data_IF_975511066699
#
_entry.id   IF_975511066699
#
_cell.length_a   1.000
_cell.length_b   1.000
_cell.length_c   1.000
_cell.angle_alpha   90.00
_cell.angle_beta   90.00
_cell.angle_gamma   90.00
#
_symmetry.space_group_name_H-M   'P 1'
#
loop_
_entity.id
_entity.type
_entity.pdbx_description
1 polymer ?
#
# COMPACT_ATOMS: atom_id res chain seq x y z
N UNK A 1 27.41 -3.96 -6.54
CA UNK A 1 26.53 -3.44 -5.72
C UNK A 1 24.84 -3.43 -6.56
N UNK A 2 24.26 -4.26 -6.33
CA UNK A 2 22.47 -3.83 -6.76
C UNK A 2 22.04 -2.92 -7.02
N UNK A 3 21.47 -2.68 -8.29
CA UNK A 3 20.95 -1.03 -8.32
C UNK A 3 20.21 -1.10 -7.41
N UNK A 4 19.66 -0.24 -6.49
CA UNK A 4 18.81 -0.02 -5.27
C UNK A 4 17.60 1.02 -6.62
N UNK A 5 16.20 0.05 -6.75
CA UNK A 5 15.25 0.94 -7.60
C UNK A 5 14.86 1.86 -7.06
N UNK A 6 14.57 2.65 -8.08
CA UNK A 6 14.35 4.87 -7.27
C UNK A 6 12.89 4.37 -8.11
N UNK A 7 12.25 6.06 -7.65
CA UNK A 7 10.83 6.00 -8.44
C UNK A 7 11.38 6.15 -10.09
N UNK A 8 12.12 6.48 -10.35
CA UNK A 8 12.44 6.57 -12.17
C UNK A 8 12.74 5.47 -12.58
N UNK A 9 12.99 4.21 -11.46
CA UNK A 9 12.95 3.13 -12.48
C UNK A 9 11.28 2.81 -12.76
N UNK A 10 10.75 3.08 -11.74
CA UNK A 10 9.03 2.89 -11.91
C UNK A 10 8.35 4.30 -12.79
N UNK A 11 8.27 5.15 -12.76
CA UNK A 11 7.80 6.33 -13.67
C UNK A 11 8.86 7.17 -14.55
N UNK A 12 8.32 7.08 -15.67
CA UNK A 12 9.42 7.60 -17.01
C UNK A 12 8.02 8.62 -17.36
N UNK A 13 7.09 9.62 -16.61
CA UNK A 13 5.65 10.65 -17.14
C UNK A 13 6.34 11.25 -18.61
N UNK A 14 5.10 10.86 -19.19
CA UNK A 14 5.03 11.13 -20.77
C UNK A 14 3.94 12.25 -20.91
N UNK A 15 2.78 11.39 -20.60
CA UNK A 15 1.42 12.14 -19.96
C UNK A 15 0.87 12.45 -19.09
N UNK A 16 0.43 13.82 -18.92
CA UNK A 16 -0.39 14.18 -17.28
C UNK A 16 -1.74 14.56 -18.26
N UNK A 17 -2.52 13.76 -17.84
CA UNK A 17 -4.06 14.09 -18.03
C UNK A 17 -4.56 15.18 -16.48
N UNK A 18 -5.20 16.09 -16.75
CA UNK A 18 -5.88 16.84 -15.52
C UNK A 18 -7.14 17.74 -16.24
N UNK A 19 -8.20 17.94 -15.07
CA UNK A 19 -9.22 18.64 -15.30
C UNK A 19 -8.78 19.76 -14.85
N UNK A 20 -8.88 21.15 -15.86
CA UNK A 20 -9.17 22.56 -15.76
C UNK A 20 -8.82 22.84 -14.14
N UNK A 21 -9.73 22.76 -13.58
CA UNK A 21 -9.39 23.30 -12.15
C UNK A 21 -8.33 23.09 -11.33
N UNK A 22 -7.50 21.88 -12.08
CA UNK A 22 -6.37 21.50 -10.93
C UNK A 22 -5.16 22.87 -11.07
N UNK A 23 -5.26 23.39 -11.97
CA UNK A 23 -4.24 24.70 -12.14
C UNK A 23 -4.15 25.53 -11.39
N UNK A 24 -5.43 26.02 -10.32
CA UNK A 24 -6.00 26.58 -9.13
C UNK A 24 -4.93 26.46 -8.15
N UNK A 25 -4.57 25.15 -7.74
CA UNK A 25 -4.16 24.59 -6.83
C UNK A 25 -2.40 24.95 -6.88
N UNK A 26 -1.56 24.69 -6.07
CA UNK A 26 -0.40 25.19 -5.61
C UNK A 26 0.56 23.86 -6.27
N UNK A 27 -0.17 22.30 -5.81
CA UNK A 27 0.77 21.66 -5.64
C UNK A 27 0.64 21.11 -7.27
N UNK A 28 -0.33 21.04 -7.94
CA UNK A 28 -0.56 20.95 -9.59
C UNK A 28 0.51 21.79 -10.14
N UNK A 29 0.86 22.84 -9.99
CA UNK A 29 1.78 24.03 -10.49
C UNK A 29 3.44 23.26 -10.32
N UNK A 30 3.55 22.48 -8.87
CA UNK A 30 4.97 22.08 -8.67
C UNK A 30 4.88 20.59 -9.01
N UNK A 31 4.07 19.77 -9.63
CA UNK A 31 3.89 18.36 -10.26
C UNK A 31 4.34 19.27 -11.97
N UNK A 32 3.43 19.65 -12.19
CA UNK A 32 3.99 20.30 -13.50
C UNK A 32 4.97 21.04 -14.49
N UNK A 33 5.82 21.48 -13.04
CA UNK A 33 6.55 21.87 -13.10
C UNK A 33 8.24 20.32 -13.31
N UNK A 34 7.96 20.06 -12.49
CA UNK A 34 8.24 18.56 -12.09
C UNK A 34 8.78 17.70 -13.23
N UNK A 35 7.44 17.81 -14.03
CA UNK A 35 7.38 17.17 -15.39
C UNK A 35 7.73 17.60 -16.67
N UNK A 36 8.42 19.17 -16.01
CA UNK A 36 7.87 19.97 -17.72
C UNK A 36 7.84 19.41 -18.77
N UNK A 37 8.51 18.00 -19.68
CA UNK A 37 8.77 17.74 -20.97
C UNK A 37 7.34 16.83 -20.83
N UNK A 38 6.56 16.67 -19.93
CA UNK A 38 5.55 15.78 -20.29
C UNK A 38 4.43 16.64 -21.65
N UNK A 39 3.26 15.52 -22.42
CA UNK A 39 2.46 16.48 -22.63
C UNK A 39 1.20 16.73 -21.57
N UNK A 40 0.73 17.84 -21.83
CA UNK A 40 -0.31 18.16 -21.43
C UNK A 40 -1.74 17.54 -21.56
N UNK A 41 -2.99 16.92 -21.28
CA UNK A 41 -4.09 16.47 -22.12
C UNK A 41 -4.77 17.01 -20.84
N UNK A 42 -5.93 17.91 -21.06
CA UNK A 42 -6.86 18.22 -20.60
C UNK A 42 -8.38 17.22 -20.75
N UNK A 43 -9.18 17.15 -19.56
CA UNK A 43 -9.91 15.91 -19.62
C UNK A 43 -11.27 16.62 -18.54
N UNK A 44 -12.55 16.27 -18.80
CA UNK A 44 -13.35 17.14 -18.20
C UNK A 44 -13.30 16.36 -16.65
N UNK A 45 -12.75 14.69 -16.57
CA UNK A 45 -12.68 14.30 -14.54
C UNK A 45 -11.63 13.25 -14.96
N UNK A 46 -11.04 13.61 -13.87
CA UNK A 46 -10.28 12.31 -14.04
C UNK A 46 -10.68 10.98 -13.56
N UNK A 47 -12.09 11.19 -13.37
CA UNK A 47 -12.87 9.66 -12.63
C UNK A 47 -13.11 8.40 -14.19
N UNK A 48 -13.19 9.83 -15.10
CA UNK A 48 -13.56 8.75 -16.38
C UNK A 48 -13.02 9.65 -17.47
N UNK A 49 -11.60 8.50 -17.67
CA UNK A 49 -10.32 8.90 -18.69
C UNK A 49 -10.80 7.44 -20.01
N UNK A 50 -11.90 7.65 -20.93
CA UNK A 50 -12.12 6.29 -21.27
C UNK A 50 -10.78 5.65 -22.06
N UNK A 51 -9.62 6.32 -22.66
CA UNK A 51 -8.81 5.65 -23.01
C UNK A 51 -7.91 5.34 -21.70
N UNK A 52 -7.90 5.36 -20.62
CA UNK A 52 -7.08 4.62 -19.62
C UNK A 52 -7.89 4.09 -18.75
N UNK A 53 -9.10 4.07 -18.60
CA UNK A 53 -10.10 3.17 -17.56
C UNK A 53 -10.79 1.86 -18.51
N UNK A 54 -11.38 0.84 -17.65
CA UNK A 54 -11.45 -0.42 -18.60
C UNK A 54 -10.62 -1.57 -18.35
N UNK A 55 -11.04 -2.27 -19.20
CA UNK A 55 -10.37 -3.62 -19.56
C UNK A 55 -9.70 -4.07 -20.65
N UNK A 56 -9.82 -3.11 -21.88
CA UNK A 56 -9.25 -2.90 -23.02
C UNK A 56 -8.12 -2.69 -23.31
N UNK A 57 -7.18 -3.26 -24.46
CA UNK A 57 -6.51 -3.03 -24.44
C UNK A 57 -5.17 -3.92 -24.48
N UNK A 58 -4.18 -4.29 -24.56
CA UNK A 58 -2.82 -5.29 -24.32
C UNK A 58 -2.29 -5.32 -22.82
N UNK A 59 -1.35 -6.06 -22.47
CA UNK A 59 -0.97 -6.03 -21.12
C UNK A 59 0.39 -5.04 -21.13
N UNK A 60 0.86 -4.90 -22.52
CA UNK A 60 1.79 -4.16 -22.72
C UNK A 60 1.25 -2.55 -22.73
N UNK A 61 0.03 -2.23 -23.10
CA UNK A 61 -0.36 -0.54 -23.32
C UNK A 61 -0.27 -0.62 -21.51
N UNK A 62 -1.41 -1.82 -20.90
CA UNK A 62 -1.56 -1.16 -19.27
C UNK A 62 -0.17 -1.30 -18.52
N UNK A 63 1.05 -1.41 -18.89
CA UNK A 63 2.23 -1.28 -18.52
C UNK A 63 2.94 0.20 -18.83
N UNK A 64 2.64 0.19 -20.20
CA UNK A 64 3.27 1.40 -20.33
C UNK A 64 2.51 2.82 -19.90
N UNK A 65 0.88 2.74 -19.58
CA UNK A 65 -0.29 3.80 -19.22
C UNK A 65 0.51 3.84 -17.47
N UNK A 66 0.78 3.00 -16.71
CA UNK A 66 1.35 3.06 -15.61
C UNK A 66 2.40 3.09 -15.47
N UNK A 67 3.12 3.50 -15.97
CA UNK A 67 4.82 4.10 -15.83
C UNK A 67 4.80 5.33 -16.53
N UNK A 68 3.71 5.75 -17.70
CA UNK A 68 4.19 7.05 -18.62
C UNK A 68 3.13 7.86 -18.37
N UNK A 69 1.97 8.13 -17.59
CA UNK A 69 0.89 8.50 -17.41
C UNK A 69 0.85 8.95 -15.98
N UNK A 70 0.49 10.07 -15.85
CA UNK A 70 0.16 10.46 -14.73
C UNK A 70 -1.88 11.27 -15.05
N UNK A 71 -2.22 11.32 -13.70
CA UNK A 71 -3.39 11.91 -13.75
C UNK A 71 -3.54 13.14 -12.66
N UNK A 72 -3.77 14.55 -12.52
CA UNK A 72 -4.32 15.01 -12.02
C UNK A 72 -5.66 15.17 -11.58
N UNK A 73 -6.08 15.41 -10.22
CA UNK A 73 -7.22 15.29 -9.97
C UNK A 73 -7.53 16.55 -8.60
N UNK A 74 -9.24 16.20 -8.36
CA UNK A 74 -9.64 17.28 -7.31
C UNK A 74 -10.23 15.96 -6.26
N UNK A 75 -9.80 15.97 -5.08
CA UNK A 75 -10.44 14.94 -4.15
C UNK A 75 -12.14 15.42 -3.77
N UNK A 76 -12.70 14.87 -4.32
CA UNK A 76 -14.11 15.36 -4.10
C UNK A 76 -14.95 15.35 -2.49
N UNK A 77 -14.72 14.00 -2.59
CA UNK A 77 -15.43 13.55 -1.34
C UNK A 77 -13.98 13.12 -0.07
N UNK A 78 -14.25 14.21 1.03
CA UNK A 78 -13.77 14.32 2.08
C UNK A 78 -14.00 13.68 3.36
N UNK A 79 -13.89 11.91 3.38
CA UNK A 79 -14.91 11.49 5.05
C UNK A 79 -13.81 10.72 5.17
N UNK A 80 -13.80 10.65 6.25
CA UNK A 80 -12.62 9.28 6.99
C UNK A 80 -13.71 8.19 7.63
N UNK A 81 -13.28 6.87 6.87
CA UNK A 81 -14.32 6.00 7.36
C UNK A 81 -14.15 4.91 8.52
N UNK A 82 -14.88 4.43 9.23
CA UNK A 82 -14.59 3.62 10.34
C UNK A 82 -13.90 2.36 10.04
N UNK A 83 -12.64 1.77 10.92
CA UNK A 83 -11.65 0.66 10.16
C UNK A 83 -11.49 0.03 11.34
N UNK A 84 -11.38 -1.18 11.45
CA UNK A 84 -11.29 -2.01 12.94
C UNK A 84 -9.88 -3.09 12.85
N UNK A 85 -8.83 -3.09 12.37
CA UNK A 85 -7.64 -3.67 11.76
C UNK A 85 -6.79 -2.79 12.15
N UNK A 86 -5.88 -2.76 10.98
CA UNK A 86 -4.34 -1.68 11.14
C UNK A 86 -4.71 -0.39 11.61
N UNK A 87 -6.08 -0.15 11.10
CA UNK A 87 -6.06 1.46 11.44
C UNK A 87 -7.14 1.93 12.28
N UNK A 88 -8.10 3.23 12.92
CA UNK A 88 -9.53 3.62 14.10
C UNK A 88 -10.04 4.15 12.37
N UNK A 89 -9.21 4.74 11.39
CA UNK A 89 -10.31 5.42 10.38
C UNK A 89 -9.11 5.20 9.22
N UNK A 90 -9.99 4.85 7.70
CA UNK A 90 -9.10 5.33 6.32
C UNK A 90 -9.72 6.72 5.93
N UNK A 91 -8.60 7.48 6.37
CA UNK A 91 -8.44 9.08 5.64
C UNK A 91 -8.88 9.02 4.11
N UNK A 92 -9.75 10.11 3.61
CA UNK A 92 -9.47 10.43 2.71
C UNK A 92 -8.25 10.30 1.75
N UNK A 93 -7.96 9.40 1.14
CA UNK A 93 -6.92 9.01 -0.30
C UNK A 93 -6.01 10.69 -0.63
N UNK A 94 -5.01 10.09 -0.70
CA UNK A 94 -4.63 11.47 -1.52
C UNK A 94 -3.68 11.30 -2.46
N UNK A 95 -3.85 10.00 -2.79
CA UNK A 95 -3.85 9.77 -4.81
C UNK A 95 -4.86 7.99 -4.79
N UNK A 96 -4.99 7.87 -6.11
CA UNK A 96 -5.45 6.78 -6.19
C UNK A 96 -4.72 5.65 -7.66
N UNK A 97 -4.70 4.42 -7.69
CA UNK A 97 -3.88 3.76 -8.42
C UNK A 97 -2.25 3.64 -7.56
N UNK A 98 -1.48 2.70 -8.96
CA UNK A 98 -0.25 2.14 -8.36
C UNK A 98 0.52 1.52 -9.91
N UNK A 99 1.77 2.13 -9.92
CA UNK A 99 2.89 2.13 -10.83
C UNK A 99 2.66 0.58 -10.90
N UNK A 100 2.72 -0.39 -9.62
CA UNK A 100 3.18 -1.85 -9.23
C UNK A 100 2.05 -2.50 -9.67
N UNK A 101 2.72 -3.87 -10.21
CA UNK A 101 1.69 -4.65 -10.98
C UNK A 101 1.65 -5.90 -10.14
N UNK A 102 1.20 -5.96 -8.78
CA UNK A 102 0.80 -7.05 -8.29
C UNK A 102 0.07 -8.16 -8.60
N UNK A 103 0.11 -9.17 -9.39
CA UNK A 103 -1.07 -10.20 -9.38
C UNK A 103 -2.01 -10.37 -9.05
N UNK A 104 -2.08 -10.14 -7.20
CA UNK A 104 -3.55 -10.01 -6.63
C UNK A 104 -3.83 -8.79 -6.32
N UNK A 105 -3.51 -7.55 -6.54
CA UNK A 105 -3.82 -6.42 -6.56
C UNK A 105 -5.38 -5.77 -6.84
N UNK A 106 -6.00 -5.49 -5.53
CA UNK A 106 -7.49 -4.82 -5.39
C UNK A 106 -7.87 -3.68 -6.10
N UNK A 107 -6.77 -2.64 -6.17
CA UNK A 107 -6.22 -1.25 -6.30
C UNK A 107 -7.52 -1.15 -8.10
N UNK A 108 -6.83 -2.38 -9.12
CA UNK A 108 -7.02 -1.72 -10.50
C UNK A 108 -8.97 -1.81 -10.43
N UNK A 109 -9.50 -2.35 -9.46
CA UNK A 109 -11.06 -3.19 -9.75
C UNK A 109 -12.03 -1.90 -9.87
N UNK A 110 -11.43 -0.53 -9.76
CA UNK A 110 -12.60 0.33 -9.78
C UNK A 110 -12.44 0.92 -11.45
N UNK A 111 -11.28 0.94 -11.99
CA UNK A 111 -10.84 2.13 -12.86
C UNK A 111 -9.89 1.18 -13.89
N UNK A 112 -10.17 -0.56 -13.55
CA UNK A 112 -9.54 -1.02 -14.77
C UNK A 112 -7.94 -1.14 -14.16
N UNK A 113 -7.31 -2.03 -14.92
CA UNK A 113 -5.71 -2.54 -14.97
C UNK A 113 -4.78 -1.70 -15.64
N UNK A 114 -5.50 -0.63 -16.52
CA UNK A 114 -4.57 0.47 -16.81
C UNK A 114 -4.42 1.20 -15.88
N UNK A 115 -4.89 1.50 -15.11
CA UNK A 115 -5.29 2.70 -14.05
C UNK A 115 -4.18 3.19 -13.57
N UNK A 116 -3.31 4.75 -14.35
CA UNK A 116 -2.40 4.76 -13.79
C UNK A 116 -2.39 6.10 -12.47
N UNK A 117 -1.52 6.36 -11.84
CA UNK A 117 -1.62 7.09 -10.29
C UNK A 117 -2.19 8.02 -10.65
N UNK A 118 -3.03 8.73 -9.76
CA UNK A 118 -4.25 10.02 -10.27
C UNK A 118 -3.50 10.53 -8.85
N UNK A 119 -2.92 11.24 -9.06
CA UNK A 119 -2.50 12.39 -7.54
C UNK A 119 -3.96 13.68 -7.21
N UNK A 120 -4.13 13.47 -6.15
CA UNK A 120 -5.17 14.44 -5.86
C UNK A 120 -4.47 16.05 -5.73
N UNK A 121 -4.70 17.12 -6.02
CA UNK A 121 -3.66 18.29 -5.69
C UNK A 121 -4.41 18.83 -4.74
N UNK A 122 -5.43 18.65 -3.86
CA UNK A 122 -6.19 19.47 -3.14
C UNK A 122 -5.93 18.86 -1.76
N UNK A 123 -4.65 18.66 -1.28
CA UNK A 123 -4.07 18.57 -0.37
C UNK A 123 -4.08 18.81 0.77
N UNK A 124 -4.30 20.72 0.63
CA UNK A 124 -4.45 21.30 2.04
C UNK A 124 -6.21 21.12 2.18
N UNK A 125 -7.19 20.59 1.24
CA UNK A 125 -8.26 20.40 1.87
C UNK A 125 -8.50 19.25 2.72
N UNK A 126 -8.00 18.37 2.49
CA UNK A 126 -7.36 16.82 3.10
C UNK A 126 -6.98 16.70 4.23
N UNK A 127 -5.89 17.96 4.48
CA UNK A 127 -5.32 17.94 5.35
C UNK A 127 -5.97 18.87 6.63
N UNK A 128 -6.66 19.81 5.82
CA UNK A 128 -8.04 20.72 6.99
C UNK A 128 -9.11 19.96 7.72
N UNK A 129 -9.79 18.62 6.57
CA UNK A 129 -10.24 18.19 6.93
C UNK A 129 -10.31 17.24 8.18
N UNK A 130 -8.69 16.28 7.97
CA UNK A 130 -8.38 15.30 8.95
C UNK A 130 -7.73 16.58 10.08
N UNK A 131 -7.10 17.54 10.19
CA UNK A 131 -7.52 18.20 11.33
C UNK A 131 -8.85 18.39 12.40
N UNK A 132 -9.85 18.61 11.41
CA UNK A 132 -10.74 18.62 12.12
C UNK A 132 -11.87 17.46 12.58
N UNK A 133 -11.31 16.44 11.66
CA UNK A 133 -11.75 14.89 11.83
C UNK A 133 -11.06 14.52 13.27
N UNK A 134 -9.90 14.73 13.37
CA UNK A 134 -9.18 14.39 14.64
C UNK A 134 -9.51 14.80 15.71
N UNK A 135 -9.66 16.08 15.79
CA UNK A 135 -9.83 17.31 17.16
C UNK A 135 -11.32 17.18 17.45
N UNK A 136 -12.41 16.15 16.63
CA UNK A 136 -13.65 16.00 16.95
C UNK A 136 -13.57 14.49 17.41
N UNK A 137 -12.67 13.89 17.54
CA UNK A 137 -12.47 12.46 18.02
C UNK A 137 -12.17 12.54 19.72
N UNK A 138 -11.49 13.28 20.08
CA UNK A 138 -11.04 13.72 21.05
C UNK A 138 -9.75 12.60 21.25
N UNK A 139 -9.55 12.38 22.57
CA UNK A 139 -8.61 11.08 23.22
C UNK A 139 -8.90 9.52 23.01
N UNK A 140 -7.71 9.08 22.76
CA UNK A 140 -8.13 7.59 22.46
C UNK A 140 -8.98 6.88 23.91
N UNK A 141 -9.64 6.57 24.18
CA UNK A 141 -10.69 6.31 25.11
C UNK A 141 -10.23 5.04 26.52
N UNK A 142 -9.55 3.99 25.57
CA UNK A 142 -8.56 3.24 26.07
C UNK A 142 -8.01 2.60 24.72
N UNK A 143 -6.88 2.07 25.37
CA UNK A 143 -5.87 1.07 24.59
C UNK A 143 -6.75 -0.33 23.77
N UNK A 144 -6.58 -0.23 22.63
CA UNK A 144 -7.15 -1.12 21.59
C UNK A 144 -5.90 -1.96 20.95
N UNK A 145 -6.43 -3.22 20.08
CA UNK A 145 -5.00 -3.77 19.07
C UNK A 145 -4.37 -3.57 17.82
N UNK A 146 -5.42 -2.00 18.12
CA UNK A 146 -4.74 -1.15 16.87
C UNK A 146 -3.57 0.26 17.19
N UNK A 147 -4.10 0.56 18.42
CA UNK A 147 -2.70 1.54 19.25
C UNK A 147 -3.39 1.85 20.68
N UNK A 148 -2.11 1.98 21.42
CA UNK A 148 -2.07 2.19 22.93
C UNK A 148 -2.33 3.70 23.25
N UNK A 149 -2.78 4.56 22.25
CA UNK A 149 -2.53 6.03 23.04
C UNK A 149 -3.25 6.98 21.95
N UNK A 150 -3.07 6.36 20.71
CA UNK A 150 -3.34 7.44 19.08
C UNK A 150 -4.54 7.14 18.38
N UNK A 151 -5.61 7.87 18.15
CA UNK A 151 -6.16 7.24 17.09
C UNK A 151 -5.52 7.35 15.64
N UNK A 152 -5.56 5.81 14.90
CA UNK A 152 -4.65 5.87 13.75
C UNK A 152 -5.49 5.79 12.63
N UNK A 153 -4.67 6.93 11.54
CA UNK A 153 -5.30 7.25 10.15
C UNK A 153 -4.45 6.53 9.02
N UNK A 154 -5.32 5.30 8.44
CA UNK A 154 -4.84 4.78 7.31
C UNK A 154 -5.36 5.76 5.79
N UNK A 155 -3.94 6.04 5.03
CA UNK A 155 -3.77 6.87 3.99
C UNK A 155 -3.81 6.51 2.59
N UNK A 156 -3.07 5.41 2.66
CA UNK A 156 -2.67 4.14 1.59
C UNK A 156 -3.35 3.39 0.72
N UNK A 157 -5.38 3.53 1.23
CA UNK A 157 -5.47 2.26 0.93
C UNK A 157 -5.70 2.29 -0.66
N UNK A 158 -5.39 3.38 -1.52
CA UNK A 158 -5.66 3.48 -3.10
C UNK A 158 -4.48 3.35 -3.65
N UNK A 159 -3.11 3.19 -3.11
CA UNK A 159 -2.17 3.79 -3.77
C UNK A 159 -1.05 2.98 -3.53
N UNK A 160 0.24 3.32 -3.66
CA UNK A 160 1.70 3.53 -2.63
C UNK A 160 1.92 4.56 -1.53
N UNK A 161 2.16 4.83 -0.69
CA UNK A 161 2.25 6.52 -0.45
C UNK A 161 4.44 5.91 -0.37
N UNK A 162 4.73 5.29 -0.52
CA UNK A 162 6.10 5.43 -0.83
C UNK A 162 6.60 5.67 -2.00
N UNK A 163 5.90 5.35 -3.10
CA UNK A 163 5.88 5.77 -4.53
C UNK A 163 5.45 6.99 -5.09
N UNK A 164 4.04 7.26 -3.94
CA UNK A 164 3.87 8.57 -4.20
C UNK A 164 4.21 9.83 -4.11
N UNK A 165 4.99 9.70 -2.75
CA UNK A 165 6.00 10.33 -2.06
C UNK A 165 7.31 10.94 -2.99
N UNK A 166 7.72 9.58 -3.96
CA UNK A 166 8.06 10.22 -5.12
C UNK A 166 7.82 10.92 -6.81
N UNK A 167 6.32 11.08 -6.64
CA UNK A 167 5.91 11.97 -7.55
C UNK A 167 5.54 13.83 -6.79
N UNK A 168 5.32 13.61 -5.87
CA UNK A 168 4.86 15.43 -5.13
C UNK A 168 4.76 15.12 -3.31
N UNK A 169 4.97 16.28 -2.93
CA UNK A 169 4.96 16.08 -1.37
C UNK A 169 3.49 15.87 -0.94
N UNK A 170 2.73 15.59 -1.26
CA UNK A 170 1.34 15.11 -0.89
C UNK A 170 1.55 13.98 1.19
N UNK A 171 2.03 13.06 0.80
CA UNK A 171 2.97 12.65 1.72
C UNK A 171 3.79 13.38 2.73
N UNK A 172 4.25 13.62 2.46
CA UNK A 172 4.95 14.88 3.50
C UNK A 172 4.29 15.98 4.29
N UNK A 173 3.30 16.60 3.18
CA UNK A 173 2.49 17.40 4.28
C UNK A 173 1.36 16.41 5.19
N UNK A 174 1.13 15.44 4.94
CA UNK A 174 0.67 14.61 5.59
C UNK A 174 1.18 14.15 7.04
N UNK A 175 2.59 14.04 6.89
CA UNK A 175 3.68 13.35 7.88
C UNK A 175 3.52 14.38 8.60
N UNK A 176 3.66 15.54 8.25
CA UNK A 176 3.94 17.01 8.97
C UNK A 176 2.87 17.23 9.47
N UNK A 177 1.30 17.17 8.90
CA UNK A 177 0.13 17.60 9.77
C UNK A 177 0.35 16.82 11.00
N UNK A 178 0.41 15.71 11.03
CA UNK A 178 -0.17 14.65 12.05
C UNK A 178 1.15 14.87 13.15
N UNK A 179 2.48 14.87 12.73
CA UNK A 179 3.66 15.58 13.98
C UNK A 179 3.57 17.10 14.31
N UNK A 180 2.75 18.14 13.82
CA UNK A 180 2.90 19.00 14.22
C UNK A 180 1.42 19.60 14.82
N UNK A 181 0.47 19.45 13.87
CA UNK A 181 -0.74 19.79 14.31
C UNK A 181 -1.85 18.98 15.06
N UNK A 182 -2.04 17.80 15.01
CA UNK A 182 -2.78 16.36 15.61
C UNK A 182 -2.07 15.87 16.30
N UNK A 183 -2.49 16.41 17.97
CA UNK A 183 -1.89 15.36 19.17
C UNK A 183 -2.42 14.36 19.16
N UNK A 184 -3.75 14.24 19.20
CA UNK A 184 -4.47 12.92 19.53
C UNK A 184 -4.48 11.69 18.35
N UNK A 185 -3.88 11.99 17.41
CA UNK A 185 -3.61 10.95 15.90
C UNK A 185 -2.44 10.67 15.46
N UNK A 186 -2.38 9.91 14.85
CA UNK A 186 -1.34 8.97 13.84
C UNK A 186 -1.44 9.01 12.53
N UNK A 187 -0.80 8.65 11.90
CA UNK A 187 -0.31 8.45 10.54
C UNK A 187 -0.21 6.54 10.06
N UNK A 188 -0.97 5.85 9.22
CA UNK A 188 -0.38 4.95 8.86
C UNK A 188 0.00 4.59 7.40
N UNK A 189 0.67 3.97 7.03
CA UNK A 189 0.68 3.03 5.72
C UNK A 189 1.22 1.88 5.42
N UNK A 190 0.39 0.71 4.66
CA UNK A 190 1.54 -0.21 4.01
C UNK A 190 2.45 0.69 2.69
N UNK A 191 3.10 -0.43 2.58
CA UNK A 191 4.59 -0.07 1.31
C UNK A 191 5.02 -1.47 1.01
N UNK A 192 5.15 -1.56 -0.62
CA UNK A 192 6.17 -2.64 -1.34
C UNK A 192 7.21 -1.71 -2.04
N UNK A 193 7.40 -0.50 -1.70
CA UNK A 193 8.34 0.27 -2.08
C UNK A 193 9.41 1.20 -1.33
N UNK A 194 10.67 0.86 -1.65
CA UNK A 194 11.68 1.37 -0.64
C UNK A 194 11.88 2.92 -1.16
N UNK A 195 11.25 4.07 -1.05
CA UNK A 195 11.47 5.36 -0.71
C UNK A 195 12.66 5.62 -0.04
N UNK A 196 13.52 6.49 -0.15
CA UNK A 196 14.30 6.85 0.94
C UNK A 196 14.63 7.95 0.91
N UNK A 197 14.02 8.83 0.16
CA UNK A 197 13.41 10.60 0.91
C UNK A 197 12.35 10.36 2.15
N UNK A 198 11.73 9.43 2.05
CA UNK A 198 10.90 9.49 3.43
C UNK A 198 11.62 9.52 4.69
N UNK A 199 13.04 8.86 4.74
CA UNK A 199 13.74 8.93 6.30
C UNK A 199 14.24 10.61 6.60
N UNK A 200 14.14 11.47 5.40
CA UNK A 200 14.11 12.85 5.64
C UNK A 200 12.78 13.62 6.56
N UNK A 201 11.23 12.94 6.74
CA UNK A 201 10.50 13.62 6.70
C UNK A 201 10.53 13.94 8.42
N UNK A 202 11.30 13.09 9.47
CA UNK A 202 11.31 13.22 10.22
C UNK A 202 9.80 13.31 11.48
N UNK A 203 9.17 11.71 11.03
CA UNK A 203 7.63 11.74 11.43
C UNK A 203 7.69 12.08 13.52
N UNK A 204 8.95 11.66 14.15
CA UNK A 204 8.48 11.86 15.51
C UNK A 204 8.03 10.98 15.97
N UNK A 205 7.61 9.30 15.53
CA UNK A 205 6.39 8.53 15.76
C UNK A 205 5.17 8.47 15.82
N UNK A 206 4.63 9.83 14.77
CA UNK A 206 3.51 9.86 14.31
C UNK A 206 3.38 9.47 12.90
N UNK A 207 3.91 8.90 12.59
CA UNK A 207 3.92 8.08 11.17
C UNK A 207 4.57 6.09 11.47
N UNK A 208 3.16 5.65 11.22
CA UNK A 208 3.78 4.30 11.28
C UNK A 208 3.78 3.43 10.08
N UNK A 209 4.84 3.01 9.65
CA UNK A 209 5.10 2.60 8.27
C UNK A 209 4.76 1.23 8.41
N UNK A 210 4.33 0.14 7.62
CA UNK A 210 4.14 -0.97 7.40
C UNK A 210 4.66 -1.98 5.86
N UNK A 211 5.98 -2.61 6.24
CA UNK A 211 6.47 -3.02 5.15
C UNK A 211 5.51 -4.45 4.81
N UNK A 212 5.04 -4.18 3.86
CA UNK A 212 5.04 -5.68 3.24
C UNK A 212 5.76 -6.65 2.70
N UNK A 213 5.63 -7.68 3.65
CA UNK A 213 6.16 -9.02 3.08
C UNK A 213 5.95 -10.19 3.20
N UNK A 214 6.39 -11.02 1.94
CA UNK A 214 6.65 -12.05 2.00
C UNK A 214 7.78 -13.22 1.68
N UNK A 215 7.75 -14.74 2.16
CA UNK A 215 8.86 -15.18 1.02
C UNK A 215 9.52 -14.72 -0.13
N UNK A 216 10.48 -14.27 -0.80
CA UNK A 216 11.24 -13.85 -1.66
C UNK A 216 10.93 -14.99 -3.05
N UNK A 217 10.83 -16.02 -2.81
CA UNK A 217 10.60 -16.87 -4.35
C UNK A 217 9.01 -16.74 -4.36
N UNK A 218 7.60 -16.13 -3.82
CA UNK A 218 6.98 -16.28 -3.90
C UNK A 218 6.79 -14.58 -4.16
N UNK A 219 7.19 -13.75 -3.69
CA UNK A 219 7.01 -12.30 -4.07
C UNK A 219 8.12 -12.12 -5.26
N UNK A 220 9.00 -12.35 -6.12
CA UNK A 220 9.43 -13.00 -7.45
C UNK A 220 8.12 -13.02 -8.38
N UNK A 221 7.33 -14.01 -7.99
CA UNK A 221 6.22 -14.52 -8.56
C UNK A 221 5.01 -13.35 -9.01
N UNK A 222 4.58 -12.97 -7.81
CA UNK A 222 3.41 -12.18 -7.86
C UNK A 222 3.72 -10.92 -7.47
N UNK A 223 4.78 -10.16 -7.10
CA UNK A 223 5.02 -9.21 -6.48
C UNK A 223 5.78 -8.01 -7.62
N UNK A 224 5.18 -8.07 -8.81
CA UNK A 224 5.26 -7.48 -9.82
C UNK A 224 5.79 -5.85 -9.62
N UNK A 225 7.22 -5.81 -9.77
CA UNK A 225 7.71 -4.03 -10.08
C UNK A 225 7.62 -3.62 -8.95
N UNK A 226 8.10 -4.42 -7.39
CA UNK A 226 8.30 -4.12 -6.37
C UNK A 226 9.34 -3.76 -5.78
N UNK A 227 9.90 -3.51 -4.94
CA UNK A 227 10.92 -3.74 -4.24
C UNK A 227 11.61 -4.70 -3.72
N UNK A 228 12.41 -5.33 -4.05
CA UNK A 228 13.06 -7.06 -3.53
C UNK A 228 12.76 -6.90 -1.59
N UNK A 229 12.70 -8.53 -1.26
CA UNK A 229 12.15 -8.29 0.44
C UNK A 229 13.35 -8.02 1.32
N UNK A 230 14.83 -9.06 0.59
CA UNK A 230 15.68 -8.25 1.57
C UNK A 230 15.77 -6.15 1.52
N UNK A 231 15.78 -5.80 0.30
CA UNK A 231 15.97 -4.80 0.52
C UNK A 231 14.80 -4.13 1.29
N UNK A 232 13.37 -4.02 1.29
CA UNK A 232 12.40 -3.88 2.33
C UNK A 232 12.85 -4.15 3.72
N UNK A 233 13.51 -5.06 4.09
CA UNK A 233 14.26 -5.62 5.57
C UNK A 233 15.54 -4.90 5.91
N UNK A 234 16.41 -4.76 4.76
CA UNK A 234 17.22 -3.80 4.69
C UNK A 234 17.13 -2.58 5.60
N UNK A 235 16.18 -1.59 5.04
CA UNK A 235 15.59 -0.34 5.31
C UNK A 235 14.88 -0.07 6.67
N UNK A 236 14.37 -0.74 7.26
CA UNK A 236 13.24 -0.75 8.27
C UNK A 236 14.36 -0.17 9.50
N UNK A 237 15.96 -0.67 9.83
CA UNK A 237 16.22 0.16 11.16
C UNK A 237 17.04 1.55 10.66
N UNK A 238 16.56 1.65 9.09
CA UNK A 238 16.74 2.96 9.22
C UNK A 238 15.76 3.80 9.41
N UNK A 239 14.25 2.88 9.18
CA UNK A 239 13.47 4.10 9.17
C UNK A 239 13.26 4.23 10.50
N UNK A 240 13.43 3.34 11.57
CA UNK A 240 13.08 3.48 13.14
C UNK A 240 13.93 4.45 13.49
N UNK A 241 15.33 4.49 12.99
CA UNK A 241 16.38 5.75 12.89
C UNK A 241 15.95 7.05 12.59
N UNK A 242 15.08 7.17 11.75
CA UNK A 242 14.26 8.42 11.20
C UNK A 242 13.08 8.91 11.65
N UNK A 243 12.61 8.04 12.75
CA UNK A 243 12.07 8.73 13.69
C UNK A 243 10.30 7.51 13.28
N UNK A 244 10.28 6.91 12.04
CA UNK A 244 8.80 6.06 12.04
C UNK A 244 8.60 5.19 13.48
N UNK A 245 7.74 4.89 13.55
CA UNK A 245 6.88 3.47 14.06
C UNK A 245 7.00 2.25 12.93
N UNK A 246 8.18 1.53 12.97
CA UNK A 246 8.20 0.39 12.08
C UNK A 246 6.97 -1.17 11.99
N UNK A 247 6.60 -1.39 11.72
CA UNK A 247 5.76 -2.64 11.67
C UNK A 247 5.59 -3.10 10.43
N UNK A 248 5.37 -4.44 9.85
CA UNK A 248 5.56 -5.57 9.22
C UNK A 248 3.83 -6.04 8.60
N UNK A 249 3.71 -6.15 7.50
CA UNK A 249 2.44 -6.93 6.70
C UNK A 249 3.09 -7.91 6.45
N UNK A 250 2.27 -9.26 6.69
CA UNK A 250 3.17 -10.40 5.62
C UNK A 250 1.97 -10.62 5.49
N UNK A 251 1.70 -10.02 4.14
CA UNK A 251 0.60 -10.09 3.10
C UNK A 251 0.81 -10.17 1.44
N UNK A 252 0.44 -10.60 0.38
CA UNK A 252 -0.71 -11.76 0.91
C UNK A 252 0.30 -12.90 1.41
N UNK A 253 -0.49 -13.92 2.26
CA UNK A 253 -0.13 -14.94 3.03
C UNK A 253 -1.07 -15.89 1.88
N UNK A 254 0.05 -16.83 1.10
CA UNK A 254 -0.24 -17.48 -0.08
C UNK A 254 0.69 -19.43 -0.04
N UNK A 255 -0.49 -20.30 -0.02
CA UNK A 255 -0.25 -21.39 0.45
C UNK A 255 0.25 -22.36 -0.82
N UNK A 256 1.44 -22.74 -0.76
CA UNK A 256 2.05 -23.96 -1.67
C UNK A 256 2.94 -24.57 -0.79
N UNK A 257 3.08 -25.58 -2.05
CA UNK A 257 4.57 -26.54 -0.96
C UNK A 257 5.62 -26.06 -0.36
N UNK A 258 6.13 -26.47 0.87
CA UNK A 258 7.40 -25.93 0.96
C UNK A 258 7.10 -24.27 1.58
N UNK A 259 5.96 -23.67 1.84
CA UNK A 259 5.24 -22.13 2.45
C UNK A 259 5.83 -21.81 3.85
N UNK A 260 5.87 -22.78 4.43
CA UNK A 260 5.91 -22.66 5.88
C UNK A 260 7.60 -22.58 6.09
N UNK A 261 7.83 -23.20 5.28
CA UNK A 261 9.60 -23.62 5.58
C UNK A 261 10.60 -22.07 4.56
N UNK A 262 9.92 -21.52 3.72
CA UNK A 262 10.52 -20.41 2.69
C UNK A 262 9.56 -18.69 4.13
N UNK A 263 8.66 -18.86 5.14
CA UNK A 263 8.02 -17.94 6.06
C UNK A 263 9.23 -17.97 6.86
N UNK A 264 9.46 -19.37 7.50
CA UNK A 264 10.75 -19.89 8.52
C UNK A 264 12.13 -18.84 8.14
N UNK A 265 12.77 -18.98 6.82
CA UNK A 265 13.65 -18.12 5.78
C UNK A 265 13.73 -16.84 6.62
N UNK A 266 12.35 -16.25 6.06
CA UNK A 266 12.11 -15.16 5.63
C UNK A 266 12.01 -14.45 7.28
N UNK A 267 11.88 -15.07 8.18
CA UNK A 267 11.31 -14.87 10.17
C UNK A 267 13.06 -14.37 10.08
N UNK A 268 13.65 -15.83 9.72
CA UNK A 268 15.21 -15.93 10.07
C UNK A 268 15.82 -14.31 9.99
N UNK A 269 15.73 -14.24 8.43
CA UNK A 269 16.49 -12.81 8.04
C UNK A 269 16.04 -11.84 8.67
N UNK A 270 14.88 -11.89 8.92
CA UNK A 270 14.58 -10.52 10.12
C UNK A 270 14.81 -10.19 11.28
N UNK A 271 15.05 -11.55 11.96
CA UNK A 271 15.65 -12.08 12.92
C UNK A 271 16.78 -11.57 13.03
N UNK A 272 17.49 -12.12 12.20
CA UNK A 272 19.62 -11.43 11.71
C UNK A 272 19.28 -9.84 11.43
N UNK A 273 18.61 -9.54 10.91
CA UNK A 273 19.02 -7.60 10.35
C UNK A 273 18.47 -6.58 11.21
N UNK A 274 17.55 -6.72 11.94
CA UNK A 274 17.04 -6.19 12.54
C UNK A 274 17.57 -6.07 13.80
N UNK A 275 17.76 -4.70 14.03
CA UNK A 275 18.29 -4.45 15.64
C UNK A 275 17.51 -4.18 16.29
N UNK A 276 18.00 -4.47 17.90
CA UNK A 276 17.04 -4.12 18.91
C UNK A 276 16.26 -3.07 19.14
N UNK A 277 16.19 -2.32 19.08
CA UNK A 277 15.15 -1.18 18.61
C UNK A 277 14.48 -1.10 17.78
N UNK A 278 14.23 -1.73 16.76
CA UNK A 278 13.48 -2.04 15.73
C UNK A 278 12.28 -3.67 15.80
N UNK A 279 12.92 -4.36 16.66
CA UNK A 279 13.01 -5.27 17.36
C UNK A 279 11.47 -5.09 18.17
N UNK A 280 11.73 -4.04 19.34
CA UNK A 280 11.17 -3.81 19.98
C UNK A 280 9.83 -2.88 20.23
N UNK A 281 9.42 -2.81 18.85
CA UNK A 281 8.23 -1.96 18.23
C UNK A 281 7.33 -2.75 17.28
N UNK A 282 8.34 -4.24 16.77
CA UNK A 282 7.63 -4.99 16.05
C UNK A 282 6.40 -5.50 16.07
N UNK A 283 5.20 -4.95 15.37
CA UNK A 283 4.02 -5.64 15.09
C UNK A 283 3.70 -6.17 13.95
N UNK A 284 3.35 -7.62 13.71
CA UNK A 284 3.11 -8.07 12.53
C UNK A 284 1.43 -8.26 12.48
N UNK A 285 0.69 -8.06 11.02
CA UNK A 285 -0.73 -8.07 10.66
C UNK A 285 -0.21 -9.41 9.95
N UNK A 286 -1.01 -10.06 9.89
CA UNK A 286 -0.99 -11.71 8.88
C UNK A 286 -2.06 -11.44 7.93
N UNK A 287 -2.54 -11.42 7.00
CA UNK A 287 -3.30 -11.49 5.92
C UNK A 287 -3.38 -12.76 4.92
N UNK A 288 -3.82 -14.02 4.66
CA UNK A 288 -4.49 -14.53 3.78
C UNK A 288 -4.77 -14.10 3.06
N UNK A 289 -4.57 -14.75 1.43
CA UNK A 289 -5.04 -14.70 0.54
C UNK A 289 -6.18 -14.38 0.00
N UNK A 290 -6.82 -13.54 -0.54
CA UNK A 290 -8.13 -13.46 -1.55
C UNK A 290 -8.20 -12.54 -2.54
N UNK A 291 -8.38 -13.27 -3.33
CA UNK A 291 -8.30 -13.04 -4.94
C UNK A 291 -9.48 -12.90 -6.05
N UNK A 292 -9.71 -12.22 -6.75
CA UNK A 292 -10.31 -11.70 -7.28
C UNK A 292 -10.47 -12.87 -8.55
N UNK A 293 -12.09 -12.74 -9.04
CA UNK A 293 -12.00 -13.68 -10.18
C UNK A 293 -11.72 -12.59 -11.40
N UNK A 294 -11.92 -11.90 -12.07
CA UNK A 294 -12.16 -10.96 -12.68
C UNK A 294 -10.39 -10.94 -12.96
N UNK A 295 -9.29 -10.43 -12.02
CA UNK A 295 -8.11 -10.17 -11.77
C UNK A 295 -7.43 -11.49 -12.70
N UNK A 296 -8.46 -12.74 -11.80
CA UNK A 296 -7.80 -14.37 -12.47
C UNK A 296 -8.26 -14.20 -14.14
N UNK A 297 -8.80 -14.16 -14.49
CA UNK A 297 -9.19 -13.93 -15.76
C UNK A 297 -8.08 -13.11 -16.53
N UNK A 298 -8.24 -11.64 -16.51
CA UNK A 298 -6.63 -10.97 -16.85
C UNK A 298 -5.27 -11.86 -16.98
N UNK A 299 -5.32 -12.27 -15.58
CA UNK A 299 -3.35 -12.61 -14.82
C UNK A 299 -3.72 -14.09 -15.95
N UNK A 300 -4.50 -14.61 -16.84
CA UNK A 300 -4.09 -15.80 -17.24
C UNK A 300 -3.97 -15.35 -18.94
N UNK A 301 -3.95 -13.78 -18.68
CA UNK A 301 -2.71 -13.85 -20.20
C UNK A 301 -1.30 -12.82 -19.75
N UNK A 302 -1.86 -12.15 -18.26
CA UNK A 302 -0.78 -11.04 -17.76
C UNK A 302 0.46 -11.65 -17.29
N UNK A 303 -0.25 -13.31 -16.25
CA UNK A 303 0.79 -13.76 -14.78
C UNK A 303 0.39 -14.90 -14.66
N UNK A 304 0.55 -15.53 -15.84
CA UNK A 304 -0.11 -17.22 -15.91
C UNK A 304 0.88 -18.13 -14.86
N UNK A 305 1.90 -17.66 -14.21
CA UNK A 305 2.66 -18.77 -13.53
C UNK A 305 1.96 -18.61 -12.47
N UNK A 306 1.61 -17.12 -11.85
CA UNK A 306 1.10 -16.01 -10.96
C UNK A 306 -0.05 -17.28 -10.29
N UNK A 307 -1.61 -17.38 -10.89
CA UNK A 307 -2.32 -18.12 -10.81
C UNK A 307 -1.93 -19.25 -11.24
N UNK A 308 -1.09 -20.03 -10.68
CA UNK A 308 -1.10 -21.77 -10.70
C UNK A 308 -1.17 -21.60 -8.68
N UNK A 309 -0.41 -20.79 -7.69
CA UNK A 309 -0.57 -20.24 -6.87
C UNK A 309 -1.64 -19.46 -6.24
N UNK A 310 -2.35 -18.37 -6.99
CA UNK A 310 -3.55 -17.76 -6.52
C UNK A 310 -4.45 -18.07 -7.10
N UNK A 311 -4.87 -18.94 -7.66
CA UNK A 311 -6.48 -19.56 -7.90
C UNK A 311 -6.02 -21.00 -8.21
N UNK A 312 -6.74 -21.95 -6.63
CA UNK A 312 -6.31 -22.93 -6.52
C UNK A 312 -8.17 -23.59 -5.85
N UNK A 313 -8.98 -23.49 -6.36
CA UNK A 313 -10.64 -24.52 -6.51
C UNK A 313 -10.67 -25.27 -5.48
N UNK A 314 -9.58 -25.77 -5.29
CA UNK A 314 -9.60 -27.29 -4.50
C UNK A 314 -9.47 -27.16 -2.96
N UNK A 315 -8.70 -25.99 -2.69
CA UNK A 315 -8.94 -25.00 -1.11
C UNK A 315 -9.38 -23.85 -1.00
N UNK A 316 -9.87 -23.43 -2.08
CA UNK A 316 -10.77 -22.18 -2.26
C UNK A 316 -11.90 -22.47 -1.98
N UNK A 317 -12.73 -20.92 -1.38
CA UNK A 317 -14.00 -21.16 -1.41
C UNK A 317 -14.61 -19.51 -2.31
N UNK A 318 -15.68 -19.27 -2.40
CA UNK A 318 -16.34 -18.16 -2.91
C UNK A 318 -16.61 -17.26 -1.62
N UNK A 319 -16.06 -16.30 -2.04
CA UNK A 319 -16.76 -14.84 -1.26
C UNK A 319 -17.29 -13.79 -2.06
N UNK A 320 -18.33 -13.19 -1.62
CA UNK A 320 -18.66 -11.67 -1.95
C UNK A 320 -18.22 -11.09 -1.54
N UNK A 321 -17.46 -9.80 -1.92
CA UNK A 321 -17.56 -8.44 -1.60
C UNK A 321 -18.99 -8.04 -1.21
N UNK A 322 -18.63 -7.03 -0.27
CA UNK A 322 -19.67 -5.89 0.19
C UNK A 322 -20.40 -5.01 -1.20
N UNK A 323 -19.01 -5.14 -2.35
CA UNK A 323 -20.10 -4.45 -3.43
C UNK A 323 -20.34 -5.46 -4.95
N UNK A 324 -20.42 -7.06 -3.92
CA UNK A 324 -20.95 -7.81 -4.74
C UNK A 324 -19.90 -8.75 -5.84
N UNK A 325 -18.60 -7.70 -5.70
CA UNK A 325 -17.65 -8.60 -6.77
C UNK A 325 -17.26 -10.12 -5.90
N UNK A 326 -17.45 -10.80 -7.05
CA UNK A 326 -16.67 -12.45 -6.37
C UNK A 326 -15.50 -12.51 -6.63
N UNK A 327 -15.15 -13.21 -5.13
CA UNK A 327 -13.87 -13.45 -4.87
C UNK A 327 -13.63 -15.20 -4.44
N UNK A 328 -12.82 -15.11 -4.44
CA UNK A 328 -12.25 -16.59 -3.99
C UNK A 328 -10.71 -16.48 -2.43
N UNK A 329 -11.75 -17.11 -1.77
CA UNK A 329 -10.63 -17.32 -0.11
C UNK A 329 -10.30 -18.91 -0.20
N UNK A 330 -9.12 -18.78 0.77
CA UNK A 330 -9.07 -20.49 1.19
C UNK A 330 -10.77 -20.78 2.22
N UNK A 331 -10.52 -21.85 1.86
CA UNK A 331 -11.70 -22.55 2.75
C UNK A 331 -11.80 -22.67 4.13
N UNK A 332 -12.59 -22.28 5.22
CA UNK A 332 -12.69 -21.94 6.58
C UNK A 332 -11.67 -22.81 7.48
N UNK A 333 -11.99 -24.15 7.24
CA UNK A 333 -10.85 -25.24 8.24
C UNK A 333 -9.75 -24.58 7.76
N UNK A 334 -9.33 -25.08 6.97
CA UNK A 334 -8.01 -25.12 5.88
C UNK A 334 -7.56 -23.95 6.35
N UNK A 335 -8.43 -22.75 6.20
CA UNK A 335 -7.31 -21.65 6.49
C UNK A 335 -7.32 -21.29 7.97
N UNK A 336 -7.53 -21.93 8.88
CA UNK A 336 -7.71 -22.02 10.15
C UNK A 336 -6.55 -22.67 10.76
N UNK A 337 -6.11 -23.70 10.54
CA UNK A 337 -5.05 -24.59 10.67
C UNK A 337 -4.13 -23.90 9.80
N UNK A 338 -3.23 -22.96 8.60
CA UNK A 338 -2.78 -22.26 7.91
C UNK A 338 -2.04 -20.93 9.17
N UNK A 339 -3.17 -20.56 9.59
CA UNK A 339 -3.05 -19.03 10.27
C UNK A 339 -2.65 -19.96 11.69
N UNK A 340 -2.79 -20.97 12.38
CA UNK A 340 -2.40 -21.13 13.77
C UNK A 340 -0.42 -21.70 12.93
N UNK A 341 -0.46 -22.20 12.13
CA UNK A 341 0.82 -22.96 11.82
C UNK A 341 1.51 -21.84 11.82
N UNK A 342 1.14 -20.20 11.13
CA UNK A 342 2.03 -19.22 10.56
C UNK A 342 2.32 -18.36 12.45
N UNK A 343 1.20 -18.41 13.29
CA UNK A 343 1.13 -17.58 14.12
C UNK A 343 1.86 -18.64 15.58
N UNK A 344 1.78 -19.41 15.74
CA UNK A 344 3.37 -20.24 16.06
C UNK A 344 4.36 -20.05 15.50
N UNK A 345 4.63 -20.12 14.29
CA UNK A 345 6.32 -20.07 13.78
C UNK A 345 6.72 -18.58 14.31
N UNK A 346 5.81 -17.69 13.77
CA UNK A 346 5.94 -16.23 14.31
C UNK A 346 6.32 -16.26 15.73
N UNK A 347 5.81 -16.31 16.68
CA UNK A 347 5.63 -16.70 18.33
C UNK A 347 7.45 -17.23 18.34
N UNK A 348 7.05 -18.46 18.18
CA UNK A 348 8.24 -19.76 18.05
C UNK A 348 9.84 -18.66 18.01
N UNK A 349 9.42 -18.15 16.82
CA UNK A 349 11.36 -17.40 16.29
C UNK A 349 11.22 -16.16 16.31
N UNK A 350 9.93 -15.36 16.79
CA UNK A 350 10.34 -14.05 17.20
C UNK A 350 9.42 -13.42 17.97
N UNK A 351 9.67 -13.82 19.12
CA UNK A 351 8.97 -13.81 20.80
C UNK A 351 8.75 -12.86 20.77
N UNK A 352 9.40 -11.79 20.59
CA UNK A 352 9.49 -10.18 20.50
C UNK A 352 8.43 -9.27 19.80
N UNK A 353 7.93 -10.15 18.85
CA UNK A 353 7.37 -9.43 17.98
C UNK A 353 5.28 -9.95 18.09
N UNK A 354 4.95 -8.58 18.28
CA UNK A 354 2.88 -9.11 18.58
C UNK A 354 2.36 -9.01 17.48
N UNK A 355 1.07 -10.03 17.18
CA UNK A 355 0.75 -9.47 16.34
C UNK A 355 -0.53 -8.96 16.31
N UNK A 356 -1.12 -8.09 15.50
CA UNK A 356 -1.97 -6.89 15.61
C UNK A 356 -3.45 -8.07 15.33
N UNK A 357 -3.12 -8.76 14.24
CA UNK A 357 -4.13 -9.37 13.71
C UNK A 357 -3.83 -10.87 12.98
N UNK A 358 -4.39 -11.79 12.65
CA UNK A 358 -4.23 -12.81 11.76
C UNK A 358 -5.50 -13.68 10.89
N UNK A 359 -5.73 -13.41 9.67
CA UNK A 359 -7.29 -13.55 8.86
C UNK A 359 -7.00 -14.43 7.59
#
# INVERSE_FOLDING_TARGET
>A
MLHKKTIEDLLDIKEIYMEPEVLSYQRAREILEKYAGAKLIEVPSHWKIPELHGFAGSVEDWISNKKNILVLGIKKSLQARPNTRSSHFVAPSESNGCTMSCSYCYVPRRKGYANPITIFVNIEQICNYLRRHAARQGVLPAEDHIDDKYWVYEIGENGDCSADAGICDNVRDLVNLFKNDISNAKLTFATKFVNRELLTYDPQLKTRIRFSLMPQKMSKLVDVRTTPISDRIDVMNDFVAAGYEVNVNFSPVIYYNGWLEDWELLIDELNEKLNEKTKQQLVAEIIFLTHNEQLHEVNMAWHPKAEEVLWRPEIQEIKYSETGGRNVRYKRGFKKDRVDELVELVYKRMPYCRIRYAF
#
